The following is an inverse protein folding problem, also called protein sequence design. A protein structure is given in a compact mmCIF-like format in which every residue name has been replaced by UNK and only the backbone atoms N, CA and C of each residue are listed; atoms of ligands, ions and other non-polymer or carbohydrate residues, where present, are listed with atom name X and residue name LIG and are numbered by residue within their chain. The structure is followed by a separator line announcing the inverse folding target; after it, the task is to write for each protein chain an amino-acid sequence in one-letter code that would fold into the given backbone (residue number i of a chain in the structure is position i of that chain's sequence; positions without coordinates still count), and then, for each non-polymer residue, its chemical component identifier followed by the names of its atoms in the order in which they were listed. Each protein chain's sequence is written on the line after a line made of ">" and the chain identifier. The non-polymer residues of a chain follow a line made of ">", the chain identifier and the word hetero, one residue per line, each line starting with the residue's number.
data_IF_716534651069
#
_entry.id   IF_716534651069
#
_cell.length_a   1.000
_cell.length_b   1.000
_cell.length_c   1.000
_cell.angle_alpha   90.00
_cell.angle_beta   90.00
_cell.angle_gamma   90.00
#
_symmetry.space_group_name_H-M   'P 1'
#
loop_
_entity.id
_entity.type
_entity.pdbx_description
1 polymer ?
#
# COMPACT_ATOMS: atom_id res chain seq x y z
N UNK A 1 30.08 -37.69 -25.25
CA UNK A 1 30.73 -36.78 -24.03
C UNK A 1 29.86 -35.38 -24.39
N UNK A 2 29.11 -35.30 -23.31
CA UNK A 2 28.28 -33.77 -23.37
C UNK A 2 27.47 -33.66 -24.59
N UNK A 3 26.26 -33.61 -24.55
CA UNK A 3 25.10 -33.25 -24.96
C UNK A 3 25.16 -30.94 -24.48
N UNK A 4 25.65 -30.69 -25.41
CA UNK A 4 25.17 -28.91 -24.81
C UNK A 4 23.84 -28.61 -25.14
N UNK A 5 23.30 -28.77 -24.15
CA UNK A 5 22.38 -28.05 -23.48
C UNK A 5 22.12 -25.91 -24.19
N UNK A 6 21.18 -25.87 -24.95
CA UNK A 6 20.56 -24.69 -25.05
C UNK A 6 19.47 -24.15 -24.75
N UNK A 7 19.07 -24.22 -23.42
CA UNK A 7 17.50 -23.47 -23.14
C UNK A 7 17.36 -22.23 -23.96
N UNK A 8 16.14 -22.83 -24.69
CA UNK A 8 15.47 -21.37 -25.29
C UNK A 8 14.46 -20.25 -24.11
N UNK A 9 14.54 -19.17 -24.54
CA UNK A 9 13.69 -18.22 -23.83
C UNK A 9 14.40 -17.11 -23.52
N UNK A 10 14.63 -16.39 -24.14
CA UNK A 10 14.89 -14.54 -23.57
C UNK A 10 13.56 -14.33 -23.79
N UNK A 11 12.44 -14.76 -22.47
CA UNK A 11 11.25 -13.86 -22.67
C UNK A 11 11.64 -12.75 -21.95
N UNK A 12 11.53 -11.80 -23.61
CA UNK A 12 11.23 -10.43 -23.52
C UNK A 12 9.85 -10.13 -22.84
N UNK A 13 9.89 -10.14 -21.60
CA UNK A 13 8.76 -9.77 -20.81
C UNK A 13 8.91 -8.01 -20.31
N UNK A 14 8.53 -7.77 -21.93
CA UNK A 14 8.08 -6.04 -21.43
C UNK A 14 7.19 -5.96 -20.38
N UNK A 15 8.08 -5.56 -19.26
CA UNK A 15 7.14 -4.94 -18.34
C UNK A 15 6.93 -4.20 -18.57
N UNK A 16 5.62 -3.81 -19.09
CA UNK A 16 5.36 -2.28 -19.44
C UNK A 16 5.62 -1.40 -18.59
N UNK A 17 5.88 -0.05 -19.46
CA UNK A 17 6.26 1.25 -19.43
C UNK A 17 5.50 1.78 -18.14
N UNK A 18 5.13 1.38 -17.10
CA UNK A 18 4.48 2.47 -15.97
C UNK A 18 5.50 2.31 -14.65
N UNK A 19 6.61 1.49 -15.01
CA UNK A 19 7.85 2.80 -14.40
C UNK A 19 8.49 4.28 -14.25
N UNK A 20 6.97 4.56 -14.79
CA UNK A 20 6.35 5.97 -14.41
C UNK A 20 6.88 6.98 -12.95
N UNK A 21 8.00 7.24 -12.79
CA UNK A 21 8.25 7.43 -11.54
C UNK A 21 7.19 8.02 -10.84
N UNK A 22 5.87 7.47 -10.16
CA UNK A 22 4.68 7.81 -9.91
C UNK A 22 5.28 8.72 -8.28
N UNK A 23 4.69 9.89 -8.43
CA UNK A 23 5.05 11.34 -7.75
C UNK A 23 5.08 10.25 -5.88
N UNK A 24 5.59 10.61 -5.19
CA UNK A 24 5.93 9.78 -4.08
C UNK A 24 5.14 10.19 -3.06
N UNK A 25 4.38 10.98 -3.11
CA UNK A 25 2.71 11.48 -2.39
C UNK A 25 1.54 9.97 -3.10
N UNK A 26 1.49 10.11 -4.02
CA UNK A 26 0.89 9.24 -4.52
C UNK A 26 1.25 7.54 -4.02
N UNK A 27 2.47 7.26 -4.34
CA UNK A 27 2.71 6.20 -4.06
C UNK A 27 2.47 5.54 -2.82
N UNK A 28 2.33 7.10 -1.93
CA UNK A 28 2.15 6.55 -0.29
C UNK A 28 0.65 6.23 -0.19
N UNK A 29 -0.11 7.18 -0.80
CA UNK A 29 -1.83 7.34 -1.25
C UNK A 29 -2.17 5.72 -1.13
N UNK A 30 -1.26 4.90 -2.19
CA UNK A 30 -1.78 3.20 -2.62
C UNK A 30 -1.00 3.01 -1.81
N UNK A 31 0.31 2.70 -1.14
CA UNK A 31 0.19 1.99 -0.05
C UNK A 31 -0.19 1.96 1.10
N UNK A 32 -1.17 3.14 1.42
CA UNK A 32 -1.64 3.20 2.62
C UNK A 32 -2.88 2.48 2.38
N UNK A 33 -3.87 2.43 1.14
CA UNK A 33 -4.94 1.92 0.93
C UNK A 33 -4.59 0.63 0.70
N UNK A 34 -3.45 -0.18 0.03
CA UNK A 34 -3.01 -1.67 0.09
C UNK A 34 -3.16 -1.93 1.63
N UNK A 35 -1.97 -1.51 2.18
CA UNK A 35 -2.33 -1.72 3.69
C UNK A 35 -3.54 -1.63 4.46
N UNK A 36 -4.82 -0.69 4.28
CA UNK A 36 -5.97 -1.00 5.19
C UNK A 36 -6.74 -2.23 4.06
N UNK A 37 -6.71 -2.84 3.35
CA UNK A 37 -6.95 -3.90 2.77
C UNK A 37 -6.37 -5.43 3.46
N UNK A 38 -5.04 -5.12 3.40
CA UNK A 38 -4.65 -6.17 4.16
C UNK A 38 -4.74 -6.46 5.35
N UNK A 39 -4.56 -5.16 6.21
CA UNK A 39 -5.03 -5.59 7.64
C UNK A 39 -6.73 -5.76 7.86
N UNK A 40 -7.75 -5.17 7.41
CA UNK A 40 -8.86 -5.88 7.32
C UNK A 40 -9.10 -7.31 7.03
N UNK A 41 -8.68 -7.81 5.96
CA UNK A 41 -8.15 -9.37 5.68
C UNK A 41 -7.72 -10.09 7.13
N UNK A 42 -6.40 -9.58 7.23
CA UNK A 42 -5.98 -10.38 8.34
C UNK A 42 -6.02 -10.41 9.88
N UNK A 43 -6.16 -9.31 10.37
CA UNK A 43 -6.57 -8.81 11.29
C UNK A 43 -7.67 -8.28 11.86
N UNK A 44 -8.88 -9.56 11.56
CA UNK A 44 -10.42 -9.32 11.74
C UNK A 44 -10.45 -7.88 13.22
N UNK A 45 -11.15 -6.81 12.77
CA UNK A 45 -11.60 -5.89 13.76
C UNK A 45 -10.63 -5.14 13.80
N UNK A 46 -9.94 -4.72 12.60
CA UNK A 46 -8.70 -3.75 12.54
C UNK A 46 -8.61 -3.43 11.11
N UNK A 47 -8.95 -1.74 11.20
CA UNK A 47 -9.14 -1.16 9.86
C UNK A 47 -7.89 0.37 9.99
N UNK A 48 -7.90 0.55 8.81
CA UNK A 48 -7.02 2.07 8.57
C UNK A 48 -7.30 3.25 8.95
N UNK A 49 -6.83 3.57 9.99
CA UNK A 49 -7.34 4.91 10.74
C UNK A 49 -7.71 6.35 9.49
N UNK A 50 -9.18 6.46 9.15
CA UNK A 50 -9.94 7.54 8.80
C UNK A 50 -8.42 8.50 8.07
N UNK A 51 -8.86 9.14 9.68
CA UNK A 51 -8.11 10.29 9.70
C UNK A 51 -6.55 9.97 8.73
N UNK A 52 -5.57 9.07 8.59
CA UNK A 52 -4.50 8.60 7.83
C UNK A 52 -5.12 8.57 6.10
N UNK A 53 -6.15 8.10 6.05
CA UNK A 53 -6.48 8.11 4.63
C UNK A 53 -6.89 9.48 4.73
N UNK A 54 -7.76 10.31 5.18
CA UNK A 54 -7.40 11.81 4.88
C UNK A 54 -6.63 12.76 4.41
N UNK A 55 -5.30 12.52 5.63
CA UNK A 55 -4.49 12.97 5.81
C UNK A 55 -3.40 12.96 4.22
N UNK A 56 -3.06 11.61 3.94
CA UNK A 56 -2.74 11.06 2.66
C UNK A 56 -3.75 11.72 1.40
N UNK A 57 -4.48 11.63 1.38
CA UNK A 57 -5.61 12.18 0.11
C UNK A 57 -5.08 13.30 0.27
N UNK A 58 -5.26 14.23 1.61
CA UNK A 58 -5.08 15.59 1.23
C UNK A 58 -3.47 16.42 1.15
N UNK A 59 -2.79 15.54 1.12
CA UNK A 59 -1.13 15.23 1.04
C UNK A 59 -0.78 15.54 -0.30
N UNK A 60 -1.67 14.90 -1.00
CA UNK A 60 -1.45 14.63 -2.64
C UNK A 60 -2.25 15.94 -3.43
N UNK A 61 -3.40 16.21 -2.54
CA UNK A 61 -4.25 17.12 -3.76
C UNK A 61 -3.28 18.71 -3.50
N UNK A 62 -2.73 18.83 -2.06
CA UNK A 62 -1.59 20.24 -2.06
C UNK A 62 -0.25 19.69 -2.80
N UNK A 63 -0.07 18.73 -3.41
CA UNK A 63 1.64 18.31 -4.14
C UNK A 63 0.53 18.62 -5.77
N UNK A 64 -0.41 19.03 -5.45
CA UNK A 64 -1.46 19.39 -7.43
C UNK A 64 -1.09 17.67 -8.00
N UNK A 65 -1.57 17.13 -7.07
CA UNK A 65 -1.35 14.99 -7.87
C UNK A 65 -2.60 14.13 -7.65
N UNK A 66 -3.83 15.52 -7.79
CA UNK A 66 -5.33 15.11 -7.62
C UNK A 66 -5.46 14.34 -9.04
N UNK A 67 -5.15 14.95 -10.15
CA UNK A 67 -5.19 14.17 -11.59
C UNK A 67 -4.78 12.39 -11.35
N UNK A 68 -3.52 12.81 -10.77
CA UNK A 68 -2.64 11.49 -11.05
C UNK A 68 -3.55 10.29 -9.99
N UNK A 69 -4.10 10.85 -8.89
CA UNK A 69 -4.41 10.22 -7.50
C UNK A 69 -6.16 9.51 -8.50
N UNK A 70 -6.72 10.33 -8.95
CA UNK A 70 -8.54 10.30 -9.53
C UNK A 70 -7.67 9.34 -10.89
N UNK A 71 -6.38 9.10 -11.25
CA UNK A 71 -6.01 7.99 -12.40
C UNK A 71 -5.75 7.16 -11.77
N UNK A 72 -5.37 6.63 -10.55
CA UNK A 72 -5.44 5.69 -9.89
C UNK A 72 -6.71 4.85 -10.04
N UNK A 73 -6.18 3.55 -10.61
CA UNK A 73 -7.24 2.74 -10.78
C UNK A 73 -7.62 1.96 -9.69
N UNK A 74 -8.96 1.45 -9.11
CA UNK A 74 -9.12 0.56 -8.13
C UNK A 74 -8.56 -1.03 -8.38
N UNK A 75 -8.72 -1.48 -9.87
CA UNK A 75 -8.22 -3.15 -10.19
C UNK A 75 -6.43 -2.94 -9.82
N UNK A 76 -5.95 -1.53 -9.85
CA UNK A 76 -4.22 -1.58 -9.56
C UNK A 76 -4.40 -2.02 -8.14
N UNK A 77 -5.05 -1.24 -7.64
CA UNK A 77 -4.85 -1.07 -5.96
C UNK A 77 -5.20 -2.66 -5.35
N UNK A 78 -5.77 -3.05 -5.73
CA UNK A 78 -7.06 -4.81 -5.93
C UNK A 78 -5.44 -5.79 -6.04
N UNK A 79 -4.70 -5.52 -7.48
CA UNK A 79 -3.59 -6.79 -7.86
C UNK A 79 -2.12 -6.51 -6.73
N UNK A 80 -2.04 -5.32 -6.45
CA UNK A 80 -1.03 -4.98 -5.30
C UNK A 80 -1.38 -5.27 -3.81
N UNK A 81 -2.78 -5.61 -3.91
CA UNK A 81 -3.78 -6.18 -2.68
C UNK A 81 -2.93 -7.99 -2.54
N UNK A 82 -3.75 -8.17 -3.79
CA UNK A 82 -3.39 -9.66 -3.83
C UNK A 82 -1.76 -9.76 -3.44
N UNK A 83 -0.98 -9.29 -4.02
CA UNK A 83 0.45 -9.51 -4.33
C UNK A 83 0.96 -9.46 -2.89
N UNK A 84 0.74 -8.23 -2.19
CA UNK A 84 0.99 -8.00 -0.79
C UNK A 84 0.40 -9.10 0.30
N UNK A 85 -1.06 -9.49 -0.09
CA UNK A 85 -1.54 -10.68 1.23
C UNK A 85 -0.73 -12.23 0.60
N UNK A 86 0.17 -12.33 -0.70
CA UNK A 86 1.13 -13.29 -0.49
C UNK A 86 2.04 -13.47 -0.64
N UNK A 87 2.62 -12.13 -0.49
CA UNK A 87 4.10 -12.00 -0.16
C UNK A 87 4.20 -11.91 1.80
N UNK A 88 3.35 -11.13 2.17
CA UNK A 88 3.40 -10.93 3.50
C UNK A 88 2.41 -12.07 4.56
N UNK A 89 3.06 -13.04 5.66
CA UNK A 89 2.70 -14.00 6.19
C UNK A 89 2.24 -13.10 7.55
N UNK A 90 1.20 -12.68 7.50
CA UNK A 90 0.46 -11.77 8.93
C UNK A 90 0.43 -12.71 9.61
N UNK A 91 0.65 -13.18 10.83
CA UNK A 91 0.02 -14.11 12.11
C UNK A 91 -0.90 -13.01 12.83
N UNK A 92 -1.65 -14.16 14.05
CA UNK A 92 -2.34 -13.42 14.68
C UNK A 92 -1.75 -12.31 15.68
N UNK A 93 -0.72 -12.56 16.06
CA UNK A 93 0.72 -12.46 17.15
C UNK A 93 1.09 -10.65 16.52
N UNK A 94 1.23 -10.88 15.27
CA UNK A 94 1.36 -9.56 14.37
C UNK A 94 0.17 -8.31 14.73
N UNK A 95 -0.37 -9.18 14.34
CA UNK A 95 -1.63 -7.53 14.59
C UNK A 95 -1.85 -7.29 16.13
N UNK A 96 -1.30 -7.55 16.70
CA UNK A 96 -1.52 -7.03 18.35
C UNK A 96 -0.19 -5.74 17.82
N UNK A 97 0.53 -5.67 17.18
CA UNK A 97 1.64 -4.72 16.42
C UNK A 97 1.13 -3.51 15.75
N UNK A 98 -0.07 -3.57 15.09
CA UNK A 98 -0.46 -2.55 14.83
C UNK A 98 -1.11 -1.62 15.96
N UNK A 99 -1.69 -1.85 17.12
CA UNK A 99 -1.99 -0.91 17.90
C UNK A 99 -0.77 0.24 18.20
N UNK A 100 0.52 -0.04 17.89
CA UNK A 100 1.91 1.22 18.53
C UNK A 100 2.32 1.19 16.63
N UNK A 101 1.14 1.43 15.81
CA UNK A 101 1.66 1.90 15.04
C UNK A 101 1.24 2.89 14.66
N UNK A 102 2.33 4.04 14.66
CA UNK A 102 1.49 5.72 14.33
C UNK A 102 2.66 6.26 13.51
N UNK A 103 1.86 7.36 12.89
CA UNK A 103 2.64 8.72 12.44
C UNK A 103 2.08 9.89 12.87
N UNK A 104 3.65 10.74 12.08
CA UNK A 104 3.59 12.23 12.64
C UNK A 104 2.26 12.79 12.12
N UNK A 105 0.98 13.60 13.07
CA UNK A 105 0.12 14.71 12.92
C UNK A 105 0.80 16.07 12.32
N UNK A 106 0.58 16.08 10.76
CA UNK A 106 1.14 17.20 10.20
C UNK A 106 0.22 18.87 10.54
N UNK A 107 -0.80 18.49 10.84
CA UNK A 107 -1.60 19.94 11.68
C UNK A 107 -1.14 20.04 13.23
N UNK A 108 -0.07 19.17 14.02
CA UNK A 108 -0.08 19.70 15.03
C UNK A 108 1.18 18.98 15.91
N UNK A 109 2.32 20.06 15.88
CA UNK A 109 3.47 19.33 16.08
C UNK A 109 3.74 18.59 17.83
N UNK A 110 4.69 17.70 17.57
CA UNK A 110 4.58 16.49 18.75
C UNK A 110 3.48 15.71 18.75
N UNK A 111 2.69 15.88 17.90
CA UNK A 111 1.77 14.70 18.11
C UNK A 111 1.45 13.82 16.73
N UNK A 112 0.92 12.35 17.03
CA UNK A 112 0.87 11.66 16.54
C UNK A 112 -0.24 11.24 16.09
N UNK A 113 -0.75 10.16 15.09
CA UNK A 113 -2.02 9.66 14.49
C UNK A 113 -1.80 7.94 14.62
N UNK A 114 -2.71 6.99 15.13
CA UNK A 114 -2.65 5.90 15.14
C UNK A 114 -3.05 5.27 13.25
N UNK A 115 -1.96 4.14 13.04
CA UNK A 115 -2.30 4.18 11.43
C UNK A 115 -3.45 3.06 11.44
N UNK A 116 -3.43 2.80 12.51
CA UNK A 116 -4.65 1.52 12.39
C UNK A 116 -5.73 1.80 13.72
N UNK A 117 -6.55 1.46 13.59
CA UNK A 117 -7.18 1.26 14.75
C UNK A 117 -8.44 0.37 14.60
N UNK A 118 -9.33 -0.36 15.73
CA UNK A 118 -10.40 -0.99 16.10
C UNK A 118 -11.15 -0.67 15.13
N UNK A 119 -12.17 -1.15 13.80
CA UNK A 119 -12.79 -0.96 13.63
C UNK A 119 -14.32 -1.40 14.49
N UNK A 120 -14.77 -0.46 15.52
CA UNK A 120 -14.99 -0.34 16.33
C UNK A 120 -16.40 -0.06 15.90
N UNK A 121 -18.22 -1.18 15.83
CA UNK A 121 -18.90 -1.42 15.69
C UNK A 121 -19.95 -0.07 15.14
#
# INVERSE_FOLDING_TARGET
>A
MRITFAIAMVVWGALPVQAQQRHPMVSKVIEIAVAGRVVAAKCPGWTINPKVTALAAMAASFAGQQAALDAVREEEIQALTERAMKSSLTTPSECATLSGQTMPDPFSEGRTVALFVHAQQ
#
